data_IF_638322782624
#
_entry.id   IF_638322782624
#
_cell.length_a   1.000
_cell.length_b   1.000
_cell.length_c   1.000
_cell.angle_alpha   90.00
_cell.angle_beta   90.00
_cell.angle_gamma   90.00
#
_symmetry.space_group_name_H-M   'P 1'
#
loop_
_entity.id
_entity.type
_entity.pdbx_description
1 polymer ?
2 branched ?
3 branched ?
4 branched ?
5 non-polymer ?
6 non-polymer ?
7 non-polymer ?
8 water ?
#
# COMPACT_ATOMS: atom_id res chain seq x y z
N UNK A 1 -14.83 6.95 -6.91
CA UNK A 1 -13.84 6.94 -8.00
C UNK A 1 -13.95 5.63 -8.76
N UNK A 2 -13.53 5.68 -10.01
CA UNK A 2 -13.34 4.44 -10.77
C UNK A 2 -12.29 3.63 -10.02
N UNK A 3 -12.51 2.35 -9.96
CA UNK A 3 -11.58 1.44 -9.31
C UNK A 3 -11.28 0.31 -10.28
N UNK A 4 -10.16 -0.36 -10.09
CA UNK A 4 -9.77 -1.48 -10.93
C UNK A 4 -9.08 -1.08 -12.25
N UNK A 5 -8.66 0.18 -12.39
CA UNK A 5 -7.98 0.67 -13.58
C UNK A 5 -6.58 1.05 -13.19
N UNK A 6 -5.60 0.53 -13.91
CA UNK A 6 -4.20 0.77 -13.60
C UNK A 6 -3.44 1.10 -14.89
N UNK A 7 -2.54 2.06 -14.82
CA UNK A 7 -1.60 2.32 -15.91
C UNK A 7 -0.31 1.61 -15.58
N UNK A 8 -0.01 0.58 -16.32
CA UNK A 8 1.25 -0.14 -16.22
C UNK A 8 2.23 0.53 -17.15
N UNK A 9 3.52 0.26 -16.94
CA UNK A 9 4.45 0.59 -18.04
C UNK A 9 3.99 -0.07 -19.30
N UNK A 10 4.13 0.60 -20.41
CA UNK A 10 3.71 0.09 -21.69
C UNK A 10 4.59 -1.09 -22.10
N UNK A 11 4.00 -1.95 -22.90
CA UNK A 11 4.68 -3.01 -23.57
C UNK A 11 5.37 -3.97 -22.61
N UNK A 12 4.75 -4.19 -21.46
CA UNK A 12 5.36 -4.92 -20.36
C UNK A 12 4.57 -6.17 -19.99
N UNK A 13 5.30 -7.27 -19.77
CA UNK A 13 4.66 -8.51 -19.31
C UNK A 13 4.23 -8.40 -17.86
N UNK A 14 3.05 -8.89 -17.57
CA UNK A 14 2.53 -8.88 -16.18
C UNK A 14 1.71 -10.13 -15.92
N UNK A 15 1.61 -10.50 -14.66
CA UNK A 15 0.74 -11.58 -14.21
C UNK A 15 -0.59 -11.06 -13.70
N UNK A 16 -1.64 -11.84 -13.89
CA UNK A 16 -2.93 -11.61 -13.29
C UNK A 16 -3.48 -12.90 -12.73
N UNK A 17 -3.90 -12.88 -11.48
CA UNK A 17 -4.36 -14.05 -10.73
C UNK A 17 -5.64 -13.67 -10.00
N UNK A 18 -6.66 -14.52 -10.07
CA UNK A 18 -7.92 -14.29 -9.38
C UNK A 18 -8.26 -15.41 -8.46
N UNK A 19 -8.81 -15.01 -7.32
CA UNK A 19 -9.22 -15.88 -6.23
C UNK A 19 -10.73 -15.69 -5.98
N UNK A 20 -11.45 -16.75 -5.57
CA UNK A 20 -12.88 -16.63 -5.28
C UNK A 20 -13.20 -16.97 -3.83
N UNK A 21 -14.10 -16.16 -3.25
CA UNK A 21 -14.55 -16.32 -1.84
C UNK A 21 -15.99 -15.89 -1.71
N UNK A 22 -16.90 -16.70 -2.27
CA UNK A 22 -18.29 -16.32 -2.33
C UNK A 22 -19.16 -17.51 -2.71
N UNK A 23 -20.42 -17.52 -2.28
CA UNK A 23 -21.37 -18.49 -2.80
C UNK A 23 -21.59 -18.33 -4.30
N UNK A 24 -21.51 -17.12 -4.82
CA UNK A 24 -21.77 -16.85 -6.22
C UNK A 24 -20.61 -17.14 -7.11
N UNK A 25 -20.90 -17.60 -8.31
CA UNK A 25 -19.87 -17.85 -9.30
C UNK A 25 -19.35 -16.49 -9.80
N UNK A 26 -18.03 -16.32 -9.73
CA UNK A 26 -17.36 -15.07 -10.15
C UNK A 26 -16.93 -15.09 -11.62
N UNK A 27 -17.16 -13.99 -12.31
CA UNK A 27 -16.66 -13.74 -13.67
C UNK A 27 -15.69 -12.56 -13.61
N UNK A 28 -14.40 -12.82 -13.83
CA UNK A 28 -13.38 -11.72 -13.88
C UNK A 28 -12.98 -11.44 -15.30
N UNK A 29 -13.21 -10.22 -15.75
CA UNK A 29 -12.83 -9.74 -17.07
C UNK A 29 -11.57 -8.90 -16.95
N UNK A 30 -10.58 -9.19 -17.80
CA UNK A 30 -9.34 -8.42 -17.88
C UNK A 30 -9.30 -7.73 -19.21
N UNK A 31 -9.23 -6.41 -19.23
CA UNK A 31 -9.10 -5.62 -20.46
C UNK A 31 -7.73 -4.98 -20.49
N UNK A 32 -7.07 -5.03 -21.64
CA UNK A 32 -5.84 -4.35 -21.88
C UNK A 32 -6.09 -3.42 -23.02
N UNK A 33 -5.86 -2.14 -22.77
CA UNK A 33 -6.17 -1.07 -23.74
C UNK A 33 -7.58 -1.23 -24.35
N UNK A 34 -8.53 -1.46 -23.46
CA UNK A 34 -9.95 -1.50 -23.76
C UNK A 34 -10.40 -2.70 -24.55
N UNK A 35 -9.62 -3.77 -24.55
CA UNK A 35 -9.99 -5.01 -25.19
C UNK A 35 -9.92 -6.12 -24.18
N UNK A 36 -10.92 -6.98 -24.15
CA UNK A 36 -10.89 -8.18 -23.28
C UNK A 36 -9.84 -9.14 -23.78
N UNK A 37 -8.93 -9.49 -22.89
CA UNK A 37 -7.86 -10.41 -23.20
C UNK A 37 -7.85 -11.62 -22.28
N UNK A 38 -8.65 -11.62 -21.24
CA UNK A 38 -8.79 -12.82 -20.38
C UNK A 38 -10.11 -12.75 -19.65
N UNK A 39 -10.70 -13.94 -19.40
CA UNK A 39 -11.90 -14.05 -18.61
C UNK A 39 -11.70 -15.26 -17.72
N UNK A 40 -11.87 -15.08 -16.43
CA UNK A 40 -11.79 -16.18 -15.48
C UNK A 40 -13.14 -16.37 -14.83
N UNK A 41 -13.58 -17.63 -14.74
CA UNK A 41 -14.85 -17.99 -14.10
C UNK A 41 -14.63 -19.12 -13.11
N UNK A 42 -15.22 -18.97 -11.92
CA UNK A 42 -15.20 -20.07 -10.96
C UNK A 42 -15.95 -19.76 -9.70
N UNK A 43 -16.11 -20.79 -8.88
CA UNK A 43 -16.78 -20.65 -7.57
C UNK A 43 -15.99 -21.34 -6.49
N UNK A 44 -15.81 -20.60 -5.38
CA UNK A 44 -15.14 -21.13 -4.23
C UNK A 44 -15.54 -20.25 -3.03
N UNK A 45 -15.66 -20.86 -1.87
CA UNK A 45 -15.65 -20.13 -0.62
C UNK A 45 -14.36 -20.35 0.17
N UNK A 46 -13.31 -20.83 -0.49
CA UNK A 46 -12.08 -21.15 0.17
C UNK A 46 -10.86 -20.70 -0.66
N UNK A 47 -11.00 -19.54 -1.29
CA UNK A 47 -9.85 -18.90 -1.95
C UNK A 47 -9.27 -19.66 -3.13
N UNK A 48 -10.05 -20.50 -3.80
CA UNK A 48 -9.50 -21.19 -4.94
C UNK A 48 -9.08 -20.17 -6.00
N UNK A 49 -7.99 -20.51 -6.68
CA UNK A 49 -7.53 -19.72 -7.81
C UNK A 49 -8.40 -20.10 -8.97
N UNK A 50 -9.12 -19.14 -9.51
CA UNK A 50 -10.02 -19.32 -10.63
C UNK A 50 -9.38 -18.93 -11.96
N UNK A 51 -8.16 -18.40 -11.90
CA UNK A 51 -7.39 -18.14 -13.10
C UNK A 51 -6.05 -17.49 -12.79
N UNK A 52 -5.04 -17.73 -13.64
CA UNK A 52 -3.76 -17.04 -13.58
C UNK A 52 -3.17 -17.06 -14.95
N UNK A 53 -2.78 -15.90 -15.44
CA UNK A 53 -2.34 -15.75 -16.81
C UNK A 53 -1.25 -14.71 -16.88
N UNK A 54 -0.42 -14.80 -17.88
CA UNK A 54 0.57 -13.80 -18.21
C UNK A 54 0.09 -13.05 -19.44
N UNK A 55 0.16 -11.73 -19.39
CA UNK A 55 -0.32 -10.84 -20.45
C UNK A 55 0.71 -9.74 -20.71
N UNK A 56 0.52 -9.01 -21.80
CA UNK A 56 1.32 -7.84 -22.09
C UNK A 56 0.46 -6.61 -22.02
N UNK A 57 0.99 -5.54 -21.42
CA UNK A 57 0.27 -4.27 -21.23
C UNK A 57 0.06 -3.43 -22.49
N UNK A 58 0.71 -3.83 -23.57
CA UNK A 58 0.52 -3.17 -24.85
C UNK A 58 0.91 -1.73 -24.91
N UNK A 59 0.52 -1.10 -26.04
CA UNK A 59 1.03 0.25 -26.31
C UNK A 59 0.67 1.31 -25.30
N UNK A 60 -0.56 1.22 -24.79
CA UNK A 60 -1.08 2.18 -23.85
C UNK A 60 -0.83 1.87 -22.37
N UNK A 61 -0.51 0.61 -22.08
CA UNK A 61 -0.32 0.19 -20.69
C UNK A 61 -1.55 0.13 -19.81
N UNK A 62 -2.72 0.31 -20.38
CA UNK A 62 -3.94 0.34 -19.58
C UNK A 62 -4.45 -1.03 -19.27
N UNK A 63 -4.66 -1.33 -17.98
CA UNK A 63 -5.22 -2.59 -17.53
C UNK A 63 -6.44 -2.32 -16.70
N UNK A 64 -7.55 -2.94 -17.04
CA UNK A 64 -8.79 -2.78 -16.28
C UNK A 64 -9.38 -4.11 -15.89
N UNK A 65 -9.79 -4.21 -14.65
CA UNK A 65 -10.42 -5.40 -14.11
C UNK A 65 -11.89 -5.11 -13.85
N UNK A 66 -12.78 -5.99 -14.34
CA UNK A 66 -14.21 -5.90 -14.05
C UNK A 66 -14.63 -7.24 -13.46
N UNK A 67 -15.55 -7.20 -12.51
CA UNK A 67 -16.04 -8.42 -11.87
C UNK A 67 -17.53 -8.41 -11.91
N UNK A 68 -18.10 -9.56 -12.27
CA UNK A 68 -19.54 -9.76 -12.29
C UNK A 68 -19.94 -11.09 -11.72
N UNK A 69 -21.17 -11.19 -11.23
CA UNK A 69 -21.73 -12.46 -10.76
C UNK A 69 -23.06 -12.59 -11.45
N UNK A 70 -23.15 -13.59 -12.32
CA UNK A 70 -24.35 -13.80 -13.15
C UNK A 70 -24.85 -12.50 -13.78
N UNK A 71 -23.93 -11.80 -14.43
CA UNK A 71 -24.26 -10.62 -15.18
C UNK A 71 -24.37 -9.33 -14.43
N UNK A 72 -24.31 -9.37 -13.10
CA UNK A 72 -24.42 -8.15 -12.29
C UNK A 72 -23.04 -7.69 -11.81
N UNK A 73 -22.71 -6.44 -12.08
CA UNK A 73 -21.40 -5.91 -11.71
C UNK A 73 -21.21 -5.85 -10.21
N UNK A 74 -20.07 -6.34 -9.76
CA UNK A 74 -19.67 -6.20 -8.37
C UNK A 74 -19.05 -4.84 -8.15
N UNK A 75 -19.12 -4.38 -6.91
CA UNK A 75 -18.47 -3.12 -6.51
C UNK A 75 -17.00 -3.38 -6.26
N UNK A 76 -16.15 -2.51 -6.80
CA UNK A 76 -14.69 -2.72 -6.75
C UNK A 76 -13.97 -1.78 -5.82
N UNK A 77 -12.90 -2.31 -5.24
CA UNK A 77 -11.90 -1.48 -4.51
C UNK A 77 -10.51 -1.84 -5.04
N UNK A 78 -9.60 -0.87 -5.08
CA UNK A 78 -8.28 -1.14 -5.62
C UNK A 78 -7.22 -0.18 -5.14
N UNK A 79 -5.98 -0.60 -5.32
CA UNK A 79 -4.80 0.27 -5.10
C UNK A 79 -3.61 -0.38 -5.77
N UNK A 80 -2.55 0.39 -5.98
CA UNK A 80 -1.24 -0.11 -6.44
C UNK A 80 -0.22 0.14 -5.41
N UNK A 81 0.65 -0.83 -5.17
CA UNK A 81 1.75 -0.68 -4.19
C UNK A 81 3.05 -1.08 -4.88
N UNK A 82 4.12 -0.35 -4.57
CA UNK A 82 5.45 -0.59 -5.11
C UNK A 82 6.42 -0.81 -3.97
N UNK A 83 7.12 -1.93 -4.01
CA UNK A 83 8.11 -2.28 -3.01
C UNK A 83 9.53 -2.16 -3.62
N UNK A 84 10.46 -1.66 -2.81
CA UNK A 84 11.87 -1.50 -3.23
C UNK A 84 12.01 -0.71 -4.53
N UNK A 85 11.05 0.17 -4.80
CA UNK A 85 11.05 0.98 -6.01
C UNK A 85 11.09 0.16 -7.26
N UNK A 86 10.62 -1.06 -7.18
CA UNK A 86 10.68 -1.96 -8.32
C UNK A 86 9.57 -2.97 -8.49
N UNK A 87 9.15 -3.56 -7.40
CA UNK A 87 8.20 -4.68 -7.47
C UNK A 87 6.82 -4.12 -7.34
N UNK A 88 5.98 -4.33 -8.34
CA UNK A 88 4.67 -3.71 -8.36
C UNK A 88 3.53 -4.69 -8.18
N UNK A 89 2.54 -4.28 -7.42
CA UNK A 89 1.28 -5.01 -7.28
C UNK A 89 0.13 -4.08 -7.54
N UNK A 90 -0.81 -4.49 -8.36
CA UNK A 90 -2.08 -3.80 -8.51
C UNK A 90 -3.13 -4.75 -7.95
N UNK A 91 -3.91 -4.28 -7.01
CA UNK A 91 -4.75 -5.10 -6.15
C UNK A 91 -6.19 -4.71 -6.32
N UNK A 92 -7.08 -5.70 -6.45
CA UNK A 92 -8.50 -5.43 -6.59
C UNK A 92 -9.30 -6.36 -5.66
N UNK A 93 -10.23 -5.78 -4.93
CA UNK A 93 -11.27 -6.54 -4.25
C UNK A 93 -12.60 -6.24 -4.87
N UNK A 94 -13.57 -7.08 -4.57
CA UNK A 94 -14.90 -6.91 -5.11
C UNK A 94 -15.95 -7.45 -4.19
N UNK A 95 -17.10 -6.83 -4.23
CA UNK A 95 -18.23 -7.19 -3.37
C UNK A 95 -19.48 -7.41 -4.22
N UNK A 96 -20.02 -8.62 -4.07
CA UNK A 96 -21.20 -9.06 -4.83
C UNK A 96 -22.50 -9.01 -4.04
N UNK A 97 -22.45 -8.55 -2.82
CA UNK A 97 -23.63 -8.62 -1.94
C UNK A 97 -23.55 -7.56 -0.85
N UNK A 98 -23.98 -7.92 0.35
CA UNK A 98 -24.19 -6.91 1.41
C UNK A 98 -23.24 -6.91 2.57
N UNK A 99 -22.37 -7.90 2.68
CA UNK A 99 -21.53 -8.04 3.85
C UNK A 99 -20.24 -7.21 3.82
N UNK A 100 -19.90 -6.68 2.65
CA UNK A 100 -18.71 -5.81 2.51
C UNK A 100 -17.41 -6.43 2.97
N UNK A 101 -17.26 -7.72 2.70
CA UNK A 101 -15.96 -8.35 2.90
C UNK A 101 -14.99 -8.06 1.75
N UNK A 102 -15.53 -7.69 0.61
CA UNK A 102 -14.73 -7.27 -0.58
C UNK A 102 -13.75 -8.34 -1.04
N UNK A 103 -14.01 -9.62 -0.74
CA UNK A 103 -13.10 -10.73 -1.12
C UNK A 103 -13.77 -11.69 -2.11
N UNK A 104 -14.92 -11.30 -2.63
CA UNK A 104 -15.78 -12.26 -3.34
C UNK A 104 -15.04 -12.74 -4.59
N UNK A 105 -14.43 -11.81 -5.30
CA UNK A 105 -13.31 -12.10 -6.22
C UNK A 105 -12.19 -11.15 -5.83
N UNK A 106 -11.01 -11.70 -5.69
CA UNK A 106 -9.80 -10.92 -5.38
C UNK A 106 -8.88 -11.08 -6.55
N UNK A 107 -8.34 -9.98 -7.08
CA UNK A 107 -7.44 -10.04 -8.22
C UNK A 107 -6.11 -9.39 -7.88
N UNK A 108 -5.02 -10.08 -8.19
CA UNK A 108 -3.68 -9.56 -7.98
C UNK A 108 -2.98 -9.51 -9.33
N UNK A 109 -2.48 -8.35 -9.68
CA UNK A 109 -1.66 -8.11 -10.86
C UNK A 109 -0.23 -7.83 -10.39
N UNK A 110 0.75 -8.53 -10.94
CA UNK A 110 2.14 -8.35 -10.48
C UNK A 110 3.06 -8.15 -11.66
N UNK A 111 4.04 -7.28 -11.48
CA UNK A 111 5.11 -7.09 -12.46
C UNK A 111 6.31 -6.44 -11.76
N UNK A 112 7.51 -6.49 -12.32
CA UNK A 112 7.88 -7.22 -13.50
C UNK A 112 7.89 -8.71 -13.32
N UNK A 113 7.90 -9.38 -14.45
CA UNK A 113 8.11 -10.83 -14.53
C UNK A 113 9.52 -11.13 -15.02
N UNK A 114 9.90 -12.39 -14.92
CA UNK A 114 11.16 -12.85 -15.48
C UNK A 114 12.31 -12.86 -14.54
N UNK B 1 15.84 -3.62 8.26
CA UNK B 1 14.67 -4.01 9.05
C UNK B 1 14.29 -5.46 8.74
N UNK B 2 13.69 -6.11 9.71
CA UNK B 2 13.10 -7.42 9.48
C UNK B 2 11.96 -7.23 8.49
N UNK B 3 11.86 -8.18 7.56
CA UNK B 3 10.85 -8.16 6.51
C UNK B 3 10.20 -9.54 6.43
N UNK B 4 9.03 -9.63 5.88
CA UNK B 4 8.32 -10.92 5.71
C UNK B 4 7.67 -11.44 6.96
N UNK B 5 7.47 -10.59 7.97
CA UNK B 5 6.76 -10.95 9.22
C UNK B 5 5.52 -10.13 9.34
N UNK B 6 4.38 -10.77 9.57
CA UNK B 6 3.11 -10.11 9.63
C UNK B 6 2.30 -10.60 10.81
N UNK B 7 1.63 -9.69 11.50
CA UNK B 7 0.68 -10.08 12.55
C UNK B 7 -0.68 -10.05 11.90
N UNK B 8 -1.28 -11.24 11.70
CA UNK B 8 -2.62 -11.36 11.20
C UNK B 8 -3.59 -11.36 12.39
N UNK B 9 -4.86 -11.11 12.09
CA UNK B 9 -5.87 -11.33 13.15
C UNK B 9 -5.75 -12.77 13.58
N UNK B 10 -5.91 -12.98 14.87
CA UNK B 10 -5.78 -14.31 15.45
C UNK B 10 -6.92 -15.22 14.94
N UNK B 11 -6.60 -16.49 14.84
CA UNK B 11 -7.55 -17.56 14.53
C UNK B 11 -8.30 -17.38 13.26
N UNK B 12 -7.59 -16.90 12.24
CA UNK B 12 -8.19 -16.49 11.00
C UNK B 12 -7.61 -17.29 9.82
N UNK B 13 -8.51 -17.75 8.97
CA UNK B 13 -8.14 -18.43 7.73
C UNK B 13 -7.51 -17.41 6.78
N UNK B 14 -6.40 -17.78 6.13
CA UNK B 14 -5.78 -16.92 5.15
C UNK B 14 -5.23 -17.74 4.01
N UNK B 15 -5.09 -17.10 2.87
CA UNK B 15 -4.45 -17.71 1.70
C UNK B 15 -3.03 -17.29 1.57
N UNK B 16 -2.16 -18.22 1.14
CA UNK B 16 -0.79 -17.89 0.78
C UNK B 16 -0.51 -18.50 -0.60
N UNK B 17 0.08 -17.69 -1.47
CA UNK B 17 0.31 -18.07 -2.91
C UNK B 17 1.72 -17.58 -3.26
N UNK B 18 2.52 -18.44 -3.90
CA UNK B 18 3.85 -18.07 -4.33
C UNK B 18 4.00 -18.22 -5.80
N UNK B 19 4.72 -17.25 -6.36
CA UNK B 19 5.02 -17.17 -7.81
C UNK B 19 6.54 -17.13 -7.98
N UNK B 20 7.07 -17.72 -9.06
CA UNK B 20 8.48 -17.75 -9.34
C UNK B 20 8.86 -17.00 -10.61
N UNK B 21 9.95 -16.25 -10.53
CA UNK B 21 10.50 -15.51 -11.67
C UNK B 21 12.01 -15.47 -11.62
N UNK B 22 12.63 -16.60 -11.87
CA UNK B 22 14.10 -16.71 -11.72
C UNK B 22 14.61 -17.99 -12.35
N UNK B 23 15.85 -17.98 -12.78
CA UNK B 23 16.51 -19.25 -13.19
C UNK B 23 16.59 -20.28 -12.07
N UNK B 24 16.72 -19.81 -10.84
CA UNK B 24 16.88 -20.70 -9.71
C UNK B 24 15.61 -21.25 -9.13
N UNK B 25 15.65 -22.48 -8.64
CA UNK B 25 14.52 -23.11 -7.98
C UNK B 25 14.30 -22.44 -6.64
N UNK B 26 13.10 -21.95 -6.44
CA UNK B 26 12.73 -21.22 -5.22
C UNK B 26 12.17 -22.17 -4.18
N UNK B 27 12.60 -21.96 -2.92
CA UNK B 27 12.05 -22.68 -1.76
C UNK B 27 11.46 -21.63 -0.79
N UNK B 28 10.15 -21.64 -0.64
CA UNK B 28 9.42 -20.71 0.22
C UNK B 28 9.00 -21.44 1.48
N UNK B 29 9.42 -20.94 2.63
CA UNK B 29 9.05 -21.49 3.93
C UNK B 29 8.01 -20.59 4.58
N UNK B 30 6.94 -21.19 5.06
CA UNK B 30 5.87 -20.46 5.71
C UNK B 30 5.77 -20.92 7.15
N UNK B 31 5.90 -19.99 8.07
CA UNK B 31 5.79 -20.30 9.51
C UNK B 31 4.58 -19.59 10.07
N UNK B 32 3.80 -20.30 10.90
CA UNK B 32 2.70 -19.72 11.66
C UNK B 32 3.06 -19.93 13.11
N UNK B 33 3.08 -18.85 13.87
CA UNK B 33 3.48 -18.86 15.28
C UNK B 33 4.75 -19.68 15.48
N UNK B 34 5.73 -19.42 14.61
CA UNK B 34 7.06 -19.97 14.69
C UNK B 34 7.19 -21.48 14.43
N UNK B 35 6.22 -22.04 13.71
CA UNK B 35 6.27 -23.42 13.29
C UNK B 35 6.09 -23.44 11.78
N UNK B 36 6.92 -24.21 11.09
CA UNK B 36 6.73 -24.43 9.65
C UNK B 36 5.45 -25.16 9.39
N UNK B 37 4.59 -24.57 8.58
CA UNK B 37 3.32 -25.15 8.23
C UNK B 37 3.18 -25.35 6.70
N UNK B 38 4.10 -24.79 5.89
CA UNK B 38 4.08 -25.09 4.46
C UNK B 38 5.45 -24.81 3.89
N UNK B 39 5.79 -25.55 2.83
CA UNK B 39 6.98 -25.31 2.04
C UNK B 39 6.57 -25.39 0.58
N UNK B 40 6.89 -24.37 -0.18
CA UNK B 40 6.61 -24.36 -1.63
C UNK B 40 7.93 -24.39 -2.37
N UNK B 41 8.06 -25.27 -3.35
CA UNK B 41 9.29 -25.41 -4.12
C UNK B 41 8.90 -25.40 -5.59
N UNK B 42 9.57 -24.60 -6.38
CA UNK B 42 9.36 -24.66 -7.84
C UNK B 42 10.21 -23.70 -8.59
N UNK B 43 10.19 -23.84 -9.91
CA UNK B 43 11.01 -23.01 -10.80
C UNK B 43 10.18 -22.49 -11.97
N UNK B 44 10.35 -21.20 -12.27
CA UNK B 44 9.72 -20.55 -13.42
C UNK B 44 10.41 -19.24 -13.69
N UNK B 45 10.52 -18.84 -14.96
CA UNK B 45 10.83 -17.48 -15.33
C UNK B 45 9.62 -16.75 -15.88
N UNK B 46 8.42 -17.26 -15.63
CA UNK B 46 7.23 -16.67 -16.17
C UNK B 46 6.06 -16.69 -15.22
N UNK B 47 6.36 -16.49 -13.94
CA UNK B 47 5.32 -16.27 -12.93
C UNK B 47 4.46 -17.46 -12.63
N UNK B 48 4.97 -18.66 -12.84
CA UNK B 48 4.20 -19.82 -12.47
C UNK B 48 3.95 -19.85 -10.99
N UNK B 49 2.81 -20.44 -10.62
CA UNK B 49 2.46 -20.61 -9.22
C UNK B 49 3.13 -21.85 -8.73
N UNK B 50 3.93 -21.70 -7.69
CA UNK B 50 4.71 -22.81 -7.13
C UNK B 50 4.10 -23.30 -5.85
N UNK B 51 3.06 -22.63 -5.40
CA UNK B 51 2.27 -23.14 -4.29
C UNK B 51 1.13 -22.21 -3.94
N UNK B 52 0.02 -22.79 -3.48
CA UNK B 52 -1.10 -22.02 -2.97
C UNK B 52 -1.80 -22.87 -1.94
N UNK B 53 -2.02 -22.29 -0.77
CA UNK B 53 -2.57 -23.05 0.35
C UNK B 53 -3.45 -22.15 1.19
N UNK B 54 -4.37 -22.75 1.91
CA UNK B 54 -5.16 -22.08 2.94
C UNK B 54 -4.62 -22.55 4.29
N UNK B 55 -4.34 -21.60 5.17
CA UNK B 55 -3.78 -21.83 6.47
C UNK B 55 -4.57 -21.02 7.50
N UNK B 56 -4.28 -21.28 8.77
CA UNK B 56 -4.95 -20.54 9.85
C UNK B 56 -3.90 -19.88 10.70
N UNK B 57 -4.13 -18.62 11.07
CA UNK B 57 -3.16 -17.84 11.81
C UNK B 57 -3.00 -18.20 13.28
N UNK B 58 -3.92 -19.03 13.80
CA UNK B 58 -3.80 -19.55 15.14
C UNK B 58 -3.91 -18.51 16.23
N UNK B 59 -3.54 -18.92 17.43
CA UNK B 59 -3.73 -18.03 18.59
C UNK B 59 -2.97 -16.71 18.52
N UNK B 60 -1.70 -16.80 18.09
CA UNK B 60 -0.83 -15.62 18.08
C UNK B 60 -0.95 -14.75 16.84
N UNK B 61 -1.47 -15.30 15.76
CA UNK B 61 -1.57 -14.59 14.48
C UNK B 61 -0.28 -14.30 13.75
N UNK B 62 0.85 -14.83 14.17
CA UNK B 62 2.11 -14.52 13.55
C UNK B 62 2.35 -15.33 12.32
N UNK B 63 2.66 -14.67 11.20
CA UNK B 63 3.01 -15.35 9.94
C UNK B 63 4.35 -14.86 9.46
N UNK B 64 5.28 -15.75 9.13
CA UNK B 64 6.57 -15.37 8.60
C UNK B 64 6.90 -16.13 7.31
N UNK B 65 7.41 -15.41 6.33
CA UNK B 65 7.85 -15.96 5.08
C UNK B 65 9.35 -15.86 4.96
N UNK B 66 10.00 -16.94 4.55
CA UNK B 66 11.44 -17.00 4.28
C UNK B 66 11.64 -17.63 2.94
N UNK B 67 12.61 -17.14 2.20
CA UNK B 67 12.84 -17.68 0.82
C UNK B 67 14.28 -18.05 0.68
N UNK B 68 14.57 -19.21 0.09
CA UNK B 68 15.93 -19.65 -0.17
C UNK B 68 16.05 -20.24 -1.56
N UNK B 69 17.26 -20.21 -2.10
CA UNK B 69 17.56 -20.87 -3.38
C UNK B 69 18.79 -21.70 -3.11
N UNK B 70 18.63 -23.02 -3.23
CA UNK B 70 19.74 -23.96 -3.00
C UNK B 70 20.52 -23.60 -1.75
N UNK B 71 19.77 -23.37 -0.70
CA UNK B 71 20.31 -23.14 0.63
C UNK B 71 20.76 -21.72 0.92
N UNK B 72 20.75 -20.81 -0.05
CA UNK B 72 21.11 -19.42 0.17
C UNK B 72 19.86 -18.58 0.42
N UNK B 73 19.83 -17.85 1.52
CA UNK B 73 18.65 -17.00 1.86
C UNK B 73 18.58 -15.82 0.89
N UNK B 74 17.38 -15.61 0.34
CA UNK B 74 17.12 -14.43 -0.47
C UNK B 74 16.86 -13.22 0.41
N UNK B 75 17.10 -12.07 -0.13
CA UNK B 75 16.78 -10.79 0.54
C UNK B 75 15.30 -10.48 0.33
N UNK B 76 14.62 -10.07 1.38
CA UNK B 76 13.16 -9.86 1.35
C UNK B 76 12.77 -8.40 1.41
N UNK B 77 11.66 -8.11 0.76
CA UNK B 77 10.95 -6.84 0.96
C UNK B 77 9.49 -7.15 1.19
N UNK B 78 8.80 -6.34 2.00
CA UNK B 78 7.41 -6.62 2.31
C UNK B 78 6.61 -5.40 2.73
N UNK B 79 5.28 -5.53 2.69
CA UNK B 79 4.37 -4.56 3.26
C UNK B 79 3.01 -5.18 3.37
N UNK B 80 2.11 -4.55 4.13
CA UNK B 80 0.71 -4.94 4.20
C UNK B 80 -0.16 -3.77 3.74
N UNK B 81 -1.20 -4.09 2.97
CA UNK B 81 -2.13 -3.09 2.45
C UNK B 81 -3.55 -3.53 2.79
N UNK B 82 -4.39 -2.59 3.21
CA UNK B 82 -5.78 -2.85 3.56
C UNK B 82 -6.67 -1.96 2.75
N UNK B 83 -7.60 -2.56 2.02
CA UNK B 83 -8.59 -1.85 1.18
C UNK B 83 -9.96 -1.96 1.83
N UNK B 84 -10.71 -0.86 1.73
CA UNK B 84 -12.08 -0.80 2.28
C UNK B 84 -12.16 -1.13 3.75
N UNK B 85 -11.06 -0.88 4.48
CA UNK B 85 -10.97 -1.23 5.90
C UNK B 85 -11.27 -2.67 6.23
N UNK B 86 -11.07 -3.54 5.25
CA UNK B 86 -11.42 -4.96 5.44
C UNK B 86 -10.61 -5.98 4.70
N UNK B 87 -10.24 -5.68 3.47
CA UNK B 87 -9.53 -6.65 2.62
C UNK B 87 -8.02 -6.49 2.74
N UNK B 88 -7.34 -7.52 3.19
CA UNK B 88 -5.94 -7.43 3.57
C UNK B 88 -5.04 -8.21 2.63
N UNK B 89 -3.91 -7.61 2.30
CA UNK B 89 -2.85 -8.26 1.53
C UNK B 89 -1.56 -8.09 2.29
N UNK B 90 -0.82 -9.17 2.51
CA UNK B 90 0.54 -9.11 3.01
C UNK B 90 1.41 -9.60 1.86
N UNK B 91 2.35 -8.77 1.47
CA UNK B 91 3.08 -8.92 0.22
C UNK B 91 4.54 -9.08 0.50
N UNK B 92 5.17 -10.03 -0.20
CA UNK B 92 6.60 -10.25 -0.08
C UNK B 92 7.25 -10.39 -1.47
N UNK B 93 8.34 -9.66 -1.68
CA UNK B 93 9.22 -9.96 -2.78
C UNK B 93 10.54 -10.48 -2.25
N UNK B 94 11.30 -11.06 -3.16
CA UNK B 94 12.62 -11.61 -2.76
C UNK B 94 13.59 -11.56 -3.91
N UNK B 95 14.87 -11.40 -3.54
CA UNK B 95 15.96 -11.30 -4.50
C UNK B 95 17.03 -12.30 -4.21
N UNK B 96 17.29 -13.14 -5.22
CA UNK B 96 18.26 -14.24 -5.12
C UNK B 96 19.59 -13.96 -5.75
N UNK B 97 19.78 -12.79 -6.28
CA UNK B 97 20.98 -12.44 -7.10
C UNK B 97 21.26 -10.95 -7.09
N UNK B 98 21.69 -10.39 -8.20
CA UNK B 98 22.24 -9.06 -8.23
C UNK B 98 21.44 -8.04 -8.98
N UNK B 99 20.38 -8.45 -9.67
CA UNK B 99 19.64 -7.52 -10.51
C UNK B 99 18.57 -6.69 -9.79
N UNK B 100 18.25 -7.06 -8.56
CA UNK B 100 17.30 -6.31 -7.74
C UNK B 100 15.95 -6.11 -8.37
N UNK B 101 15.46 -7.14 -9.07
CA UNK B 101 14.08 -7.13 -9.54
C UNK B 101 13.10 -7.53 -8.44
N UNK B 102 13.59 -8.26 -7.44
CA UNK B 102 12.78 -8.61 -6.24
C UNK B 102 11.54 -9.45 -6.55
N UNK B 103 11.53 -10.14 -7.69
CA UNK B 103 10.39 -10.94 -8.10
C UNK B 103 10.71 -12.45 -8.15
N UNK B 104 11.88 -12.83 -7.60
CA UNK B 104 12.41 -14.16 -7.89
C UNK B 104 11.53 -15.22 -7.27
N UNK B 105 11.08 -14.96 -6.05
CA UNK B 105 9.83 -15.51 -5.51
C UNK B 105 8.98 -14.37 -5.00
N UNK B 106 7.74 -14.34 -5.41
CA UNK B 106 6.74 -13.34 -4.94
C UNK B 106 5.72 -14.10 -4.13
N UNK B 107 5.39 -13.61 -2.94
CA UNK B 107 4.44 -14.28 -2.06
C UNK B 107 3.31 -13.31 -1.72
N UNK B 108 2.08 -13.74 -1.93
CA UNK B 108 0.91 -12.98 -1.59
C UNK B 108 0.13 -13.71 -0.53
N UNK B 109 -0.15 -13.04 0.56
CA UNK B 109 -1.03 -13.55 1.62
C UNK B 109 -2.29 -12.71 1.63
N UNK B 110 -3.47 -13.33 1.63
CA UNK B 110 -4.74 -12.59 1.57
C UNK B 110 -5.75 -13.07 2.60
N UNK B 111 -6.48 -12.13 3.20
CA UNK B 111 -7.56 -12.48 4.12
C UNK B 111 -8.51 -11.30 4.14
N UNK B 112 -9.75 -11.42 4.58
CA UNK B 112 -10.38 -12.66 4.96
C UNK B 112 -10.70 -13.54 3.79
N UNK B 113 -10.95 -14.80 4.10
CA UNK B 113 -11.50 -15.78 3.14
C UNK B 113 -12.98 -15.99 3.37
N UNK B 114 -13.61 -16.68 2.45
CA UNK B 114 -14.98 -17.11 2.65
C UNK B 114 -16.01 -16.18 2.12
N UNK C 1 16.98 -4.80 1.22
CA UNK C 1 16.81 -3.93 0.02
C UNK C 1 17.08 -2.52 0.40
N UNK C 2 17.51 -1.75 -0.56
CA UNK C 2 17.55 -0.29 -0.36
C UNK C 2 16.13 0.18 -0.11
N UNK C 3 16.02 1.14 0.79
CA UNK C 3 14.75 1.78 1.17
C UNK C 3 14.89 3.29 1.10
N UNK C 4 13.77 3.96 0.95
CA UNK C 4 13.76 5.40 0.89
C UNK C 4 14.07 6.00 -0.44
N UNK C 5 14.08 5.19 -1.50
CA UNK C 5 14.37 5.67 -2.86
C UNK C 5 13.11 5.49 -3.72
N UNK C 6 12.74 6.52 -4.46
CA UNK C 6 11.51 6.52 -5.24
C UNK C 6 11.75 7.17 -6.58
N UNK C 7 11.20 6.56 -7.63
CA UNK C 7 11.21 7.23 -8.96
C UNK C 7 9.89 7.93 -9.15
N UNK C 8 9.95 9.27 -9.16
CA UNK C 8 8.81 10.09 -9.48
C UNK C 8 8.83 10.34 -11.01
N UNK C 9 7.73 10.82 -11.57
CA UNK C 9 7.79 11.37 -12.92
C UNK C 9 8.78 12.49 -12.95
N UNK C 10 9.42 12.65 -14.09
CA UNK C 10 10.40 13.70 -14.24
C UNK C 10 9.79 15.06 -14.17
N UNK C 11 10.60 16.01 -13.67
CA UNK C 11 10.28 17.40 -13.69
C UNK C 11 8.89 17.68 -13.11
N UNK C 12 8.60 17.09 -11.92
CA UNK C 12 7.32 17.10 -11.28
C UNK C 12 7.37 17.68 -9.86
N UNK C 13 6.45 18.58 -9.55
CA UNK C 13 6.35 19.15 -8.22
C UNK C 13 5.81 18.13 -7.25
N UNK C 14 6.41 18.05 -6.08
CA UNK C 14 5.96 17.13 -5.03
C UNK C 14 6.12 17.76 -3.68
N UNK C 15 5.34 17.26 -2.73
CA UNK C 15 5.46 17.66 -1.34
C UNK C 15 6.26 16.67 -0.56
N UNK C 16 7.01 17.17 0.41
CA UNK C 16 7.70 16.32 1.41
C UNK C 16 7.47 16.87 2.79
N UNK C 17 7.05 16.02 3.72
CA UNK C 17 6.69 16.41 5.09
C UNK C 17 7.31 15.40 6.03
N UNK C 18 7.94 15.87 7.09
CA UNK C 18 8.58 15.00 8.09
C UNK C 18 8.06 15.26 9.47
N UNK C 19 7.84 14.17 10.20
CA UNK C 19 7.28 14.15 11.54
C UNK C 19 8.32 13.46 12.45
N UNK C 20 8.41 13.91 13.70
CA UNK C 20 9.35 13.27 14.66
C UNK C 20 8.63 12.63 15.83
N UNK C 21 9.15 11.47 16.24
CA UNK C 21 8.62 10.69 17.38
C UNK C 21 9.76 9.95 18.05
N UNK C 22 10.61 10.70 18.75
CA UNK C 22 11.82 10.16 19.37
C UNK C 22 12.42 11.15 20.35
N UNK C 23 13.12 10.63 21.36
CA UNK C 23 13.94 11.53 22.19
C UNK C 23 15.04 12.21 21.43
N UNK C 24 15.57 11.56 20.41
CA UNK C 24 16.68 12.09 19.64
C UNK C 24 16.27 13.11 18.59
N UNK C 25 17.11 14.13 18.39
CA UNK C 25 16.94 15.07 17.31
C UNK C 25 17.15 14.41 15.95
N UNK C 26 16.17 14.54 15.11
CA UNK C 26 16.19 13.88 13.79
C UNK C 26 16.72 14.81 12.75
N UNK C 27 17.56 14.29 11.87
CA UNK C 27 18.07 14.99 10.69
C UNK C 27 17.61 14.24 9.43
N UNK C 28 16.76 14.86 8.62
CA UNK C 28 16.18 14.23 7.41
C UNK C 28 16.80 14.89 6.21
N UNK C 29 17.49 14.13 5.39
CA UNK C 29 18.12 14.62 4.15
C UNK C 29 17.27 14.22 2.96
N UNK C 30 16.91 15.18 2.11
CA UNK C 30 16.14 14.93 0.88
C UNK C 30 17.08 15.13 -0.31
N UNK C 31 17.25 14.11 -1.12
CA UNK C 31 18.08 14.22 -2.32
C UNK C 31 17.23 14.07 -3.54
N UNK C 32 17.47 14.95 -4.53
CA UNK C 32 16.81 14.83 -5.81
C UNK C 32 17.91 14.60 -6.82
N UNK C 33 17.80 13.51 -7.56
CA UNK C 33 18.85 13.09 -8.53
C UNK C 33 20.26 13.18 -7.95
N UNK C 34 20.36 12.65 -6.76
CA UNK C 34 21.62 12.44 -6.06
C UNK C 34 22.26 13.72 -5.51
N UNK C 35 21.49 14.76 -5.36
CA UNK C 35 21.94 16.00 -4.73
C UNK C 35 21.02 16.41 -3.60
N UNK C 36 21.58 16.81 -2.49
CA UNK C 36 20.78 17.31 -1.37
C UNK C 36 20.11 18.60 -1.72
N UNK C 37 18.81 18.64 -1.58
CA UNK C 37 18.02 19.80 -1.82
C UNK C 37 17.24 20.29 -0.62
N UNK C 38 17.16 19.50 0.43
CA UNK C 38 16.50 19.95 1.68
C UNK C 38 17.06 19.16 2.82
N UNK C 39 17.16 19.80 3.97
CA UNK C 39 17.47 19.12 5.23
C UNK C 39 16.51 19.61 6.27
N UNK C 40 15.89 18.68 6.97
CA UNK C 40 14.98 19.02 8.07
C UNK C 40 15.62 18.53 9.35
N UNK C 41 15.58 19.37 10.40
CA UNK C 41 16.12 19.01 11.70
C UNK C 41 15.09 19.39 12.75
N UNK C 42 14.75 18.47 13.63
CA UNK C 42 13.88 18.79 14.71
C UNK C 42 13.69 17.64 15.70
N UNK C 43 13.01 17.95 16.78
CA UNK C 43 12.82 16.97 17.88
C UNK C 43 11.39 17.03 18.37
N UNK C 44 10.78 15.86 18.51
CA UNK C 44 9.45 15.74 19.13
C UNK C 44 9.28 14.31 19.53
N UNK C 45 8.52 14.08 20.59
CA UNK C 45 7.95 12.75 20.89
C UNK C 45 6.42 12.71 20.67
N UNK C 46 5.89 13.68 19.93
CA UNK C 46 4.46 13.76 19.70
C UNK C 46 4.10 14.19 18.30
N UNK C 47 4.87 13.72 17.34
CA UNK C 47 4.52 13.86 15.92
C UNK C 47 4.54 15.25 15.40
N UNK C 48 5.32 16.13 16.02
CA UNK C 48 5.46 17.45 15.45
C UNK C 48 6.05 17.41 14.05
N UNK C 49 5.62 18.36 13.22
CA UNK C 49 6.18 18.54 11.89
C UNK C 49 7.52 19.26 11.98
N UNK C 50 8.57 18.61 11.51
CA UNK C 50 9.92 19.17 11.55
C UNK C 50 10.39 19.68 10.19
N UNK C 51 9.55 19.50 9.22
CA UNK C 51 9.78 20.12 7.92
C UNK C 51 8.66 19.82 6.94
N UNK C 52 8.41 20.77 6.05
CA UNK C 52 7.45 20.55 4.98
C UNK C 52 7.83 21.51 3.85
N UNK C 53 8.03 20.96 2.65
CA UNK C 53 8.55 21.71 1.54
C UNK C 53 7.94 21.20 0.24
N UNK C 54 7.91 22.04 -0.77
CA UNK C 54 7.57 21.68 -2.14
C UNK C 54 8.83 21.71 -2.93
N UNK C 55 9.09 20.65 -3.68
CA UNK C 55 10.31 20.47 -4.50
C UNK C 55 9.96 20.00 -5.90
N UNK C 56 10.93 20.10 -6.78
CA UNK C 56 10.83 19.55 -8.13
C UNK C 56 11.69 18.32 -8.29
N UNK C 57 11.13 17.30 -8.93
CA UNK C 57 11.83 16.02 -9.10
C UNK C 57 12.99 15.97 -10.14
N UNK C 58 13.12 17.05 -10.91
CA UNK C 58 14.26 17.20 -11.84
C UNK C 58 14.28 16.23 -13.00
N UNK C 59 15.43 16.15 -13.69
CA UNK C 59 15.45 15.39 -14.92
C UNK C 59 15.14 13.92 -14.79
N UNK C 60 15.68 13.27 -13.76
CA UNK C 60 15.51 11.82 -13.60
C UNK C 60 14.32 11.43 -12.77
N UNK C 61 13.78 12.36 -11.99
CA UNK C 61 12.74 12.02 -11.04
C UNK C 61 13.13 11.25 -9.81
N UNK C 62 14.42 11.07 -9.54
CA UNK C 62 14.85 10.27 -8.41
C UNK C 62 14.80 11.06 -7.14
N UNK C 63 14.07 10.54 -6.13
CA UNK C 63 14.03 11.17 -4.81
C UNK C 63 14.49 10.15 -3.79
N UNK C 64 15.42 10.55 -2.93
CA UNK C 64 15.94 9.70 -1.88
C UNK C 64 15.85 10.40 -0.52
N UNK C 65 15.39 9.68 0.49
CA UNK C 65 15.34 10.17 1.89
C UNK C 65 16.37 9.43 2.70
N UNK C 66 17.13 10.17 3.49
CA UNK C 66 18.07 9.61 4.45
C UNK C 66 17.76 10.22 5.80
N UNK C 67 17.87 9.43 6.87
CA UNK C 67 17.59 9.90 8.22
C UNK C 67 18.76 9.55 9.10
N UNK C 68 19.16 10.48 9.93
CA UNK C 68 20.23 10.23 10.93
C UNK C 68 19.93 10.95 12.24
N UNK C 69 20.64 10.56 13.29
CA UNK C 69 20.60 11.26 14.56
C UNK C 69 22.05 11.51 14.95
N UNK C 70 22.43 12.78 14.93
CA UNK C 70 23.83 13.19 15.22
C UNK C 70 24.86 12.32 14.55
N UNK C 71 24.64 12.17 13.28
CA UNK C 71 25.53 11.45 12.41
C UNK C 71 25.36 9.94 12.31
N UNK C 72 24.53 9.33 13.15
CA UNK C 72 24.29 7.87 13.05
C UNK C 72 23.08 7.61 12.18
N UNK C 73 23.27 6.82 11.14
CA UNK C 73 22.16 6.54 10.22
C UNK C 73 21.10 5.70 10.89
N UNK C 74 19.85 6.12 10.69
CA UNK C 74 18.71 5.26 11.09
C UNK C 74 18.44 4.18 10.08
N UNK C 75 17.80 3.13 10.52
CA UNK C 75 17.30 2.08 9.61
C UNK C 75 16.01 2.53 8.96
N UNK C 76 15.88 2.41 7.65
CA UNK C 76 14.68 2.87 6.93
C UNK C 76 13.79 1.74 6.47
N UNK C 77 12.51 2.07 6.42
CA UNK C 77 11.52 1.23 5.71
C UNK C 77 10.69 2.14 4.79
N UNK C 78 10.20 1.63 3.66
CA UNK C 78 9.44 2.49 2.75
C UNK C 78 8.56 1.69 1.83
N UNK C 79 7.63 2.40 1.19
CA UNK C 79 6.80 1.88 0.08
C UNK C 79 6.15 3.02 -0.61
N UNK C 80 5.65 2.77 -1.83
CA UNK C 80 4.84 3.73 -2.56
C UNK C 80 3.46 3.14 -2.76
N UNK C 81 2.44 3.98 -2.59
CA UNK C 81 1.03 3.58 -2.83
C UNK C 81 0.40 4.58 -3.79
N UNK C 82 -0.43 4.06 -4.69
CA UNK C 82 -1.14 4.87 -5.67
C UNK C 82 -2.62 4.61 -5.53
N UNK C 83 -3.37 5.66 -5.32
CA UNK C 83 -4.86 5.58 -5.20
C UNK C 83 -5.51 6.20 -6.42
N UNK C 84 -6.59 5.58 -6.83
CA UNK C 84 -7.36 6.05 -8.04
C UNK C 84 -6.48 6.21 -9.26
N UNK C 85 -5.42 5.41 -9.37
CA UNK C 85 -4.51 5.45 -10.51
C UNK C 85 -3.92 6.80 -10.77
N UNK C 86 -3.87 7.64 -9.72
CA UNK C 86 -3.35 9.02 -9.92
C UNK C 86 -2.71 9.69 -8.72
N UNK C 87 -3.19 9.39 -7.53
CA UNK C 87 -2.68 10.03 -6.32
C UNK C 87 -1.59 9.19 -5.68
N UNK C 88 -0.38 9.77 -5.56
CA UNK C 88 0.77 9.00 -5.14
C UNK C 88 1.28 9.40 -3.79
N UNK C 89 1.63 8.41 -2.99
CA UNK C 89 2.30 8.60 -1.71
C UNK C 89 3.59 7.79 -1.71
N UNK C 90 4.69 8.39 -1.30
CA UNK C 90 5.92 7.65 -1.04
C UNK C 90 6.17 7.82 0.45
N UNK C 91 6.33 6.72 1.16
CA UNK C 91 6.23 6.70 2.60
C UNK C 91 7.54 6.14 3.16
N UNK C 92 8.05 6.81 4.18
CA UNK C 92 9.29 6.36 4.85
C UNK C 92 9.10 6.34 6.37
N UNK C 93 9.50 5.23 7.01
CA UNK C 93 9.74 5.19 8.44
C UNK C 93 11.19 4.99 8.73
N UNK C 94 11.55 5.30 9.96
CA UNK C 94 12.96 5.16 10.35
C UNK C 94 13.07 4.84 11.82
N UNK C 95 14.12 4.09 12.12
CA UNK C 95 14.34 3.60 13.48
C UNK C 95 15.76 3.95 13.93
N UNK C 96 15.84 4.67 15.05
CA UNK C 96 17.10 5.17 15.64
C UNK C 96 17.61 4.38 16.80
N UNK C 97 16.89 3.35 17.20
CA UNK C 97 17.19 2.60 18.44
C UNK C 97 16.67 1.15 18.32
N UNK C 98 16.25 0.56 19.44
CA UNK C 98 15.98 -0.88 19.51
C UNK C 98 14.54 -1.27 19.70
N UNK C 99 13.61 -0.32 19.74
CA UNK C 99 12.21 -0.65 19.97
C UNK C 99 11.39 -0.99 18.72
N UNK C 100 11.97 -0.77 17.57
CA UNK C 100 11.34 -1.07 16.29
C UNK C 100 9.98 -0.48 16.04
N UNK C 101 9.77 0.73 16.54
CA UNK C 101 8.53 1.44 16.21
C UNK C 101 8.59 2.12 14.85
N UNK C 102 9.79 2.34 14.33
CA UNK C 102 9.99 2.87 12.98
C UNK C 102 9.28 4.21 12.75
N UNK C 103 9.01 4.97 13.80
CA UNK C 103 8.30 6.27 13.68
C UNK C 103 9.19 7.43 14.06
N UNK C 104 10.49 7.17 14.25
CA UNK C 104 11.33 8.15 14.94
C UNK C 104 11.46 9.40 14.11
N UNK C 105 11.61 9.20 12.82
CA UNK C 105 11.25 10.22 11.80
C UNK C 105 10.37 9.52 10.79
N UNK C 106 9.22 10.11 10.49
CA UNK C 106 8.29 9.65 9.47
C UNK C 106 8.28 10.68 8.35
N UNK C 107 8.43 10.20 7.12
CA UNK C 107 8.48 11.10 5.95
C UNK C 107 7.41 10.71 4.93
N UNK C 108 6.59 11.67 4.55
CA UNK C 108 5.55 11.49 3.55
C UNK C 108 5.83 12.37 2.35
N UNK C 109 5.92 11.78 1.18
CA UNK C 109 6.08 12.47 -0.11
C UNK C 109 4.77 12.30 -0.87
N UNK C 110 4.21 13.37 -1.40
CA UNK C 110 2.91 13.27 -2.12
C UNK C 110 2.97 14.00 -3.42
N UNK C 111 2.33 13.43 -4.44
CA UNK C 111 2.17 14.09 -5.73
C UNK C 111 0.98 13.48 -6.42
N UNK C 112 0.37 14.12 -7.41
CA UNK C 112 0.68 15.45 -7.89
C UNK C 112 0.18 16.52 -6.96
N UNK C 113 0.70 17.72 -7.17
CA UNK C 113 0.23 18.92 -6.48
C UNK C 113 -0.65 19.73 -7.41
N UNK C 114 -1.31 20.74 -6.85
CA UNK C 114 -2.05 21.70 -7.66
C UNK C 114 -3.50 21.39 -7.85
N UNK D 1 -17.66 1.61 -2.76
CA UNK D 1 -17.33 1.23 -1.36
C UNK D 1 -17.21 2.46 -0.53
N UNK D 2 -17.53 2.33 0.73
CA UNK D 2 -17.21 3.40 1.69
C UNK D 2 -15.69 3.57 1.72
N UNK D 3 -15.27 4.83 1.77
CA UNK D 3 -13.86 5.21 1.83
C UNK D 3 -13.67 6.17 2.96
N UNK D 4 -12.46 6.24 3.47
CA UNK D 4 -12.11 7.19 4.53
C UNK D 4 -12.44 6.71 5.94
N UNK D 5 -12.69 5.43 6.12
CA UNK D 5 -12.99 4.85 7.44
C UNK D 5 -11.90 3.86 7.76
N UNK D 6 -11.36 3.98 8.96
CA UNK D 6 -10.25 3.14 9.39
C UNK D 6 -10.47 2.66 10.82
N UNK D 7 -10.15 1.41 11.06
CA UNK D 7 -10.14 0.88 12.44
C UNK D 7 -8.75 0.88 12.99
N UNK D 8 -8.56 1.70 14.01
CA UNK D 8 -7.30 1.75 14.75
C UNK D 8 -7.41 0.91 15.99
N UNK D 9 -6.28 0.52 16.59
CA UNK D 9 -6.39 -0.10 17.90
C UNK D 9 -7.04 0.90 18.85
N UNK D 10 -7.75 0.37 19.83
CA UNK D 10 -8.38 1.22 20.83
C UNK D 10 -7.34 1.98 21.66
N UNK D 11 -7.74 3.14 22.09
CA UNK D 11 -7.00 3.97 23.07
C UNK D 11 -5.60 4.29 22.59
N UNK D 12 -5.48 4.61 21.31
CA UNK D 12 -4.19 4.83 20.68
C UNK D 12 -4.09 6.25 20.17
N UNK D 13 -2.99 6.91 20.50
CA UNK D 13 -2.67 8.22 19.97
C UNK D 13 -2.32 8.10 18.48
N UNK D 14 -2.82 9.03 17.68
CA UNK D 14 -2.50 9.07 16.27
C UNK D 14 -2.41 10.48 15.77
N UNK D 15 -1.68 10.66 14.68
CA UNK D 15 -1.62 11.95 14.00
C UNK D 15 -2.53 12.03 12.84
N UNK D 16 -3.05 13.22 12.57
CA UNK D 16 -3.84 13.47 11.36
C UNK D 16 -3.38 14.79 10.76
N UNK D 17 -3.08 14.81 9.48
CA UNK D 17 -2.52 15.95 8.78
C UNK D 17 -3.22 16.11 7.45
N UNK D 18 -3.66 17.32 7.10
CA UNK D 18 -4.36 17.56 5.84
C UNK D 18 -3.65 18.58 5.03
N UNK D 19 -3.63 18.34 3.72
CA UNK D 19 -3.01 19.19 2.72
C UNK D 19 -4.10 19.64 1.71
N UNK D 20 -3.93 20.82 1.13
CA UNK D 20 -4.88 21.33 0.12
C UNK D 20 -4.21 21.57 -1.22
N UNK D 21 -4.93 21.19 -2.27
CA UNK D 21 -4.47 21.37 -3.68
C UNK D 21 -5.69 21.60 -4.59
N UNK D 22 -6.30 22.78 -4.47
CA UNK D 22 -7.54 23.09 -5.21
C UNK D 22 -7.80 24.58 -5.15
N UNK D 23 -8.52 25.08 -6.16
CA UNK D 23 -9.06 26.45 -6.05
C UNK D 23 -10.06 26.62 -4.90
N UNK D 24 -10.82 25.58 -4.58
CA UNK D 24 -11.84 25.64 -3.55
C UNK D 24 -11.33 25.50 -2.14
N UNK D 25 -11.98 26.13 -1.19
CA UNK D 25 -11.67 25.96 0.22
C UNK D 25 -12.15 24.59 0.69
N UNK D 26 -11.23 23.82 1.30
CA UNK D 26 -11.48 22.46 1.76
C UNK D 26 -11.85 22.42 3.21
N UNK D 27 -12.84 21.60 3.54
CA UNK D 27 -13.24 21.36 4.91
C UNK D 27 -13.02 19.89 5.19
N UNK D 28 -12.14 19.55 6.13
CA UNK D 28 -11.87 18.17 6.50
C UNK D 28 -12.43 17.91 7.90
N UNK D 29 -13.40 17.03 8.00
CA UNK D 29 -14.02 16.63 9.26
C UNK D 29 -13.36 15.32 9.70
N UNK D 30 -12.90 15.29 10.94
CA UNK D 30 -12.36 14.08 11.54
C UNK D 30 -13.28 13.61 12.63
N UNK D 31 -13.74 12.37 12.53
CA UNK D 31 -14.60 11.77 13.53
C UNK D 31 -13.90 10.61 14.17
N UNK D 32 -14.00 10.54 15.51
CA UNK D 32 -13.52 9.42 16.28
C UNK D 32 -14.75 8.81 16.96
N UNK D 33 -15.01 7.55 16.69
CA UNK D 33 -16.20 6.82 17.21
C UNK D 33 -17.46 7.60 17.01
N UNK D 34 -17.59 8.13 15.78
CA UNK D 34 -18.76 8.83 15.28
C UNK D 34 -18.98 10.21 15.88
N UNK D 35 -17.96 10.82 16.47
CA UNK D 35 -18.10 12.17 17.00
C UNK D 35 -17.02 13.03 16.38
N UNK D 36 -17.38 14.22 15.92
CA UNK D 36 -16.41 15.16 15.35
C UNK D 36 -15.48 15.62 16.40
N UNK D 37 -14.18 15.47 16.14
CA UNK D 37 -13.15 15.88 17.09
C UNK D 37 -12.20 16.89 16.48
N UNK D 38 -12.25 17.10 15.18
CA UNK D 38 -11.41 18.14 14.54
C UNK D 38 -12.03 18.51 13.24
N UNK D 39 -11.85 19.77 12.84
CA UNK D 39 -12.29 20.28 11.56
C UNK D 39 -11.16 21.14 11.03
N UNK D 40 -10.59 20.80 9.88
CA UNK D 40 -9.53 21.58 9.26
C UNK D 40 -10.11 22.30 8.07
N UNK D 41 -9.83 23.58 7.92
CA UNK D 41 -10.35 24.35 6.80
C UNK D 41 -9.20 25.11 6.20
N UNK D 42 -9.12 25.15 4.87
CA UNK D 42 -8.15 25.99 4.23
C UNK D 42 -8.16 25.91 2.73
N UNK D 43 -7.42 26.78 2.10
CA UNK D 43 -7.31 26.86 0.65
C UNK D 43 -5.85 26.95 0.25
N UNK D 44 -5.44 26.12 -0.69
CA UNK D 44 -4.11 26.16 -1.30
C UNK D 44 -4.11 25.43 -2.61
N UNK D 45 -3.32 25.87 -3.58
CA UNK D 45 -3.02 25.08 -4.78
C UNK D 45 -1.59 24.60 -4.77
N UNK D 46 -0.93 24.67 -3.60
CA UNK D 46 0.47 24.26 -3.51
C UNK D 46 0.75 23.46 -2.23
N UNK D 47 -0.19 22.62 -1.83
CA UNK D 47 0.07 21.60 -0.78
C UNK D 47 0.25 22.19 0.59
N UNK D 48 -0.35 23.34 0.87
CA UNK D 48 -0.23 23.88 2.23
C UNK D 48 -0.88 22.93 3.21
N UNK D 49 -0.31 22.82 4.38
CA UNK D 49 -0.92 22.05 5.45
C UNK D 49 -2.04 22.89 6.06
N UNK D 50 -3.25 22.40 6.00
CA UNK D 50 -4.40 23.12 6.57
C UNK D 50 -4.78 22.64 7.96
N UNK D 51 -4.09 21.62 8.46
CA UNK D 51 -4.27 21.19 9.82
C UNK D 51 -3.40 19.99 10.13
N UNK D 52 -2.95 19.91 11.38
CA UNK D 52 -2.21 18.73 11.89
C UNK D 52 -2.47 18.64 13.38
N UNK D 53 -2.95 17.50 13.83
CA UNK D 53 -3.35 17.30 15.22
C UNK D 53 -2.97 15.94 15.67
N UNK D 54 -2.87 15.79 16.98
CA UNK D 54 -2.75 14.49 17.63
C UNK D 54 -4.07 14.20 18.35
N UNK D 55 -4.61 13.03 18.14
CA UNK D 55 -5.89 12.59 18.69
C UNK D 55 -5.78 11.22 19.29
N UNK D 56 -6.77 10.83 20.09
CA UNK D 56 -6.85 9.49 20.63
C UNK D 56 -7.99 8.72 19.97
N UNK D 57 -7.76 7.47 19.65
CA UNK D 57 -8.76 6.65 18.96
C UNK D 57 -9.91 6.16 19.85
N UNK D 58 -9.76 6.34 21.14
CA UNK D 58 -10.82 6.03 22.10
C UNK D 58 -11.19 4.57 22.20
N UNK D 59 -12.34 4.31 22.82
CA UNK D 59 -12.69 2.93 23.10
C UNK D 59 -12.88 2.08 21.90
N UNK D 60 -13.55 2.65 20.89
CA UNK D 60 -13.89 1.88 19.69
C UNK D 60 -12.81 1.82 18.58
N UNK D 61 -11.89 2.78 18.61
CA UNK D 61 -10.88 2.89 17.58
C UNK D 61 -11.30 3.33 16.20
N UNK D 62 -12.54 3.77 16.00
CA UNK D 62 -13.02 4.12 14.66
C UNK D 62 -12.64 5.52 14.28
N UNK D 63 -11.97 5.69 13.13
CA UNK D 63 -11.60 7.03 12.65
C UNK D 63 -12.20 7.20 11.28
N UNK D 64 -12.91 8.29 11.07
CA UNK D 64 -13.48 8.59 9.76
C UNK D 64 -13.13 9.99 9.33
N UNK D 65 -12.74 10.10 8.06
CA UNK D 65 -12.46 11.36 7.40
C UNK D 65 -13.56 11.69 6.38
N UNK D 66 -14.10 12.90 6.45
CA UNK D 66 -15.05 13.42 5.46
C UNK D 66 -14.49 14.68 4.90
N UNK D 67 -14.63 14.88 3.59
CA UNK D 67 -14.11 16.11 2.97
C UNK D 67 -15.25 16.75 2.24
N UNK D 68 -15.41 18.05 2.43
CA UNK D 68 -16.41 18.82 1.70
C UNK D 68 -15.88 20.16 1.26
N UNK D 69 -16.59 20.77 0.33
CA UNK D 69 -16.33 22.13 -0.11
C UNK D 69 -17.65 22.84 0.04
N UNK D 70 -17.73 23.75 1.01
CA UNK D 70 -18.98 24.46 1.30
C UNK D 70 -20.18 23.53 1.39
N UNK D 71 -20.00 22.46 2.13
CA UNK D 71 -21.01 21.49 2.40
C UNK D 71 -21.22 20.41 1.36
N UNK D 72 -20.62 20.53 0.18
CA UNK D 72 -20.76 19.51 -0.87
C UNK D 72 -19.68 18.45 -0.64
N UNK D 73 -20.08 17.19 -0.47
CA UNK D 73 -19.13 16.11 -0.21
C UNK D 73 -18.27 15.86 -1.41
N UNK D 74 -16.98 15.78 -1.20
CA UNK D 74 -16.06 15.35 -2.23
C UNK D 74 -16.09 13.84 -2.33
N UNK D 75 -15.68 13.34 -3.48
CA UNK D 75 -15.52 11.89 -3.67
C UNK D 75 -14.22 11.48 -2.99
N UNK D 76 -14.21 10.38 -2.29
CA UNK D 76 -13.02 9.94 -1.53
C UNK D 76 -12.40 8.67 -2.06
N UNK D 77 -11.09 8.56 -1.87
CA UNK D 77 -10.38 7.30 -2.05
C UNK D 77 -9.46 7.11 -0.86
N UNK D 78 -9.22 5.86 -0.47
CA UNK D 78 -8.40 5.61 0.70
C UNK D 78 -7.79 4.23 0.70
N UNK D 79 -6.77 4.07 1.55
CA UNK D 79 -6.15 2.73 1.81
C UNK D 79 -5.31 2.88 3.04
N UNK D 80 -4.97 1.75 3.65
CA UNK D 80 -4.05 1.73 4.81
C UNK D 80 -2.85 0.89 4.42
N UNK D 81 -1.65 1.33 4.81
CA UNK D 81 -0.44 0.56 4.55
C UNK D 81 0.33 0.43 5.85
N UNK D 82 0.93 -0.75 6.06
CA UNK D 82 1.72 -1.02 7.26
C UNK D 82 3.12 -1.42 6.82
N UNK D 83 4.11 -0.72 7.37
CA UNK D 83 5.54 -1.00 7.11
C UNK D 83 6.17 -1.63 8.35
N UNK D 84 7.09 -2.59 8.11
CA UNK D 84 7.84 -3.22 9.19
C UNK D 84 6.89 -3.86 10.20
N UNK D 85 5.68 -4.23 9.76
CA UNK D 85 4.70 -4.81 10.66
C UNK D 85 4.39 -3.96 11.89
N UNK D 86 4.61 -2.67 11.78
CA UNK D 86 4.41 -1.79 12.92
C UNK D 86 3.99 -0.36 12.64
N UNK D 87 4.47 0.20 11.57
CA UNK D 87 4.22 1.61 11.26
C UNK D 87 3.04 1.72 10.32
N UNK D 88 1.99 2.42 10.75
CA UNK D 88 0.73 2.48 10.00
C UNK D 88 0.47 3.84 9.39
N UNK D 89 0.02 3.83 8.16
CA UNK D 89 -0.48 5.00 7.47
C UNK D 89 -1.87 4.74 6.98
N UNK D 90 -2.78 5.65 7.27
CA UNK D 90 -4.11 5.61 6.68
C UNK D 90 -4.20 6.84 5.81
N UNK D 91 -4.52 6.62 4.54
CA UNK D 91 -4.39 7.65 3.50
C UNK D 91 -5.71 7.95 2.84
N UNK D 92 -5.98 9.23 2.61
CA UNK D 92 -7.20 9.68 1.95
C UNK D 92 -6.88 10.66 0.89
N UNK D 93 -7.47 10.46 -0.29
CA UNK D 93 -7.53 11.53 -1.31
C UNK D 93 -8.98 11.91 -1.53
N UNK D 94 -9.15 13.05 -2.15
CA UNK D 94 -10.53 13.54 -2.36
C UNK D 94 -10.54 14.38 -3.64
N UNK D 95 -11.71 14.34 -4.29
CA UNK D 95 -11.93 15.04 -5.53
C UNK D 95 -13.20 15.87 -5.47
N UNK D 96 -13.02 17.15 -5.73
CA UNK D 96 -14.09 18.17 -5.63
C UNK D 96 -14.67 18.58 -6.99
N UNK D 97 -14.15 17.99 -8.05
CA UNK D 97 -14.52 18.42 -9.42
C UNK D 97 -14.32 17.25 -10.40
N UNK D 98 -13.91 17.56 -11.62
CA UNK D 98 -13.92 16.58 -12.70
C UNK D 98 -12.57 16.12 -13.21
N UNK D 99 -11.47 16.66 -12.68
CA UNK D 99 -10.16 16.35 -13.24
C UNK D 99 -9.53 15.09 -12.66
N UNK D 100 -10.15 14.56 -11.62
CA UNK D 100 -9.72 13.28 -11.05
C UNK D 100 -8.26 13.24 -10.64
N UNK D 101 -7.75 14.36 -10.12
CA UNK D 101 -6.42 14.31 -9.51
C UNK D 101 -6.46 13.77 -8.08
N UNK D 102 -7.62 13.83 -7.43
CA UNK D 102 -7.84 13.26 -6.07
C UNK D 102 -6.89 13.84 -5.03
N UNK D 103 -6.37 15.03 -5.24
CA UNK D 103 -5.40 15.66 -4.31
C UNK D 103 -6.02 16.92 -3.69
N UNK D 104 -7.31 17.16 -3.92
CA UNK D 104 -7.91 18.48 -3.59
C UNK D 104 -7.80 18.74 -2.10
N UNK D 105 -8.12 17.73 -1.31
CA UNK D 105 -7.65 17.62 0.07
C UNK D 105 -7.03 16.24 0.19
N UNK D 106 -5.84 16.18 0.76
CA UNK D 106 -5.11 14.92 1.00
C UNK D 106 -4.99 14.81 2.51
N UNK D 107 -5.31 13.64 3.06
CA UNK D 107 -5.22 13.44 4.51
C UNK D 107 -4.35 12.23 4.81
N UNK D 108 -3.42 12.42 5.74
CA UNK D 108 -2.52 11.33 6.19
C UNK D 108 -2.69 11.13 7.68
N UNK D 109 -3.04 9.91 8.06
CA UNK D 109 -3.14 9.50 9.47
C UNK D 109 -1.98 8.57 9.75
N UNK D 110 -1.27 8.78 10.86
CA UNK D 110 -0.11 7.92 11.16
C UNK D 110 -0.14 7.48 12.62
N UNK D 111 0.25 6.25 12.85
CA UNK D 111 0.42 5.72 14.22
C UNK D 111 1.39 4.54 14.14
N UNK D 112 1.99 4.13 15.26
CA UNK D 112 1.98 4.77 16.56
C UNK D 112 2.78 6.04 16.63
N UNK D 113 2.50 6.82 17.65
CA UNK D 113 3.29 8.01 18.01
C UNK D 113 4.21 7.70 19.16
N UNK D 114 5.09 8.64 19.44
CA UNK D 114 5.97 8.56 20.57
C UNK D 114 7.32 7.93 20.37
#
# INVERSE_FOLDING_TARGET
>A
ATQGVFTLPANTQFGVTAFANSAGTQTVNVQVNNETVATFTGQSTNNAIIGSKVLNSGGGGKVQILVSVNGRSSDLVSAQVILANELNFALVGSEDSTDNDYNDAVVVINWPLG
>B
ATQGVFTLPANTQFGVTAFANSAGTQTVNVQVNNETVATFTGQSTNNAIIGSKVLNSGGGGKVQILVSVNGRSSDLVSAQVILANELNFALVGSEDSTDNDYNDAVVVINWPLG
>C
ATQGVFTLPANTQFGVTAFANSAGTQTVNVQVNNETVATFTGQSTNNAIIGSKVLNSGGGGKVQILVSVNGRSSDLVSAQVILANELNFALVGSEDSTDNDYNDAVVVINWPLG
>D
ATQGVFTLPANTQFGVTAFANSAGTQTVNVQVNNETVATFTGQSTNNAIIGSKVLNSGGGGKVQILVSVNGRSSDLVSAQVILANELNFALVGSEDSTDNDYNDAVVVINWPLG
#
